data_IF_142320007715
#
_entry.id   IF_142320007715
#
_cell.length_a   1.000
_cell.length_b   1.000
_cell.length_c   1.000
_cell.angle_alpha   90.00
_cell.angle_beta   90.00
_cell.angle_gamma   90.00
#
_symmetry.space_group_name_H-M   'P 1'
#
loop_
_entity.id
_entity.type
_entity.pdbx_description
1 polymer ?
#
# COMPACT_ATOMS: atom_id res chain seq x y z
N UNK A 1 55.43 -49.51 -30.98
CA UNK A 1 54.74 -48.74 -32.40
C UNK A 1 53.26 -48.52 -32.38
N UNK A 2 53.55 -47.38 -32.48
CA UNK A 2 51.98 -46.59 -32.11
C UNK A 2 51.06 -47.40 -33.17
N UNK A 3 49.28 -47.44 -31.97
CA UNK A 3 48.50 -46.53 -33.21
C UNK A 3 47.46 -45.52 -31.68
N UNK A 4 47.22 -44.70 -31.39
CA UNK A 4 46.50 -43.68 -30.79
C UNK A 4 44.97 -43.80 -31.45
N UNK A 5 44.17 -44.13 -30.77
CA UNK A 5 42.61 -43.74 -30.97
C UNK A 5 41.90 -43.05 -30.06
N UNK A 6 41.89 -41.57 -30.51
CA UNK A 6 40.95 -40.47 -29.25
C UNK A 6 39.87 -40.88 -29.85
N UNK A 7 38.93 -41.18 -28.33
CA UNK A 7 37.16 -40.35 -29.02
C UNK A 7 36.83 -39.91 -28.82
N UNK A 8 35.88 -39.53 -30.03
CA UNK A 8 35.65 -37.96 -30.69
C UNK A 8 35.02 -37.57 -29.64
N UNK A 9 34.77 -35.96 -29.46
CA UNK A 9 34.70 -35.30 -28.74
C UNK A 9 32.61 -35.29 -28.91
N UNK A 10 31.86 -35.88 -28.56
CA UNK A 10 30.04 -35.47 -28.63
C UNK A 10 29.82 -34.22 -28.53
N UNK A 11 29.73 -33.36 -29.06
CA UNK A 11 29.04 -31.88 -29.12
C UNK A 11 27.80 -32.11 -28.40
N UNK A 12 27.55 -31.44 -27.20
CA UNK A 12 26.03 -30.85 -26.81
C UNK A 12 25.26 -30.21 -27.28
N UNK A 13 24.03 -30.36 -28.55
CA UNK A 13 23.90 -29.78 -29.33
C UNK A 13 23.17 -29.13 -28.04
N UNK A 14 23.26 -27.64 -28.00
CA UNK A 14 22.44 -26.46 -27.27
C UNK A 14 21.00 -26.52 -27.40
N UNK A 15 20.01 -27.06 -26.64
CA UNK A 15 18.61 -27.02 -26.57
C UNK A 15 18.39 -25.25 -27.06
N UNK A 16 18.19 -24.88 -27.79
CA UNK A 16 17.16 -22.90 -27.95
C UNK A 16 16.84 -22.93 -26.88
N UNK A 17 16.66 -22.51 -25.65
CA UNK A 17 15.48 -22.16 -24.55
C UNK A 17 14.52 -21.56 -25.22
N UNK A 18 13.74 -21.69 -25.36
CA UNK A 18 12.21 -21.00 -25.45
C UNK A 18 12.39 -20.30 -24.94
N UNK A 19 12.95 -19.03 -25.04
CA UNK A 19 12.77 -17.69 -24.51
C UNK A 19 10.63 -17.24 -24.51
N UNK A 20 9.83 -17.62 -23.62
CA UNK A 20 8.53 -17.31 -23.48
C UNK A 20 8.54 -15.86 -22.75
N UNK A 21 8.36 -14.78 -24.35
CA UNK A 21 7.92 -13.82 -24.59
C UNK A 21 6.58 -13.32 -23.80
N UNK A 22 5.87 -14.15 -23.05
CA UNK A 22 4.77 -14.03 -22.60
C UNK A 22 5.08 -14.09 -21.09
N UNK A 23 5.37 -13.24 -20.85
CA UNK A 23 5.57 -12.91 -18.80
C UNK A 23 4.11 -12.94 -18.54
N UNK A 24 3.51 -13.71 -17.84
CA UNK A 24 2.36 -13.80 -17.34
C UNK A 24 2.17 -12.18 -16.97
N UNK A 25 1.10 -11.75 -17.16
CA UNK A 25 1.03 -10.25 -17.26
C UNK A 25 -0.21 -10.34 -15.81
N UNK A 26 0.43 -10.46 -14.74
CA UNK A 26 -0.64 -10.67 -13.71
C UNK A 26 -0.81 -8.97 -13.08
N UNK A 27 -1.32 -8.40 -14.19
CA UNK A 27 -1.46 -6.92 -13.60
C UNK A 27 -2.94 -7.45 -13.48
N UNK A 28 -2.84 -7.20 -11.22
CA UNK A 28 -3.76 -6.99 -11.02
C UNK A 28 -4.41 -6.05 -10.76
N UNK A 29 -5.58 -6.47 -12.31
CA UNK A 29 -6.67 -5.21 -12.48
C UNK A 29 -7.15 -4.77 -11.61
N UNK A 30 -6.69 -3.96 -10.89
CA UNK A 30 -7.33 -2.95 -9.55
C UNK A 30 -8.23 -2.08 -10.08
N UNK A 31 -9.36 -2.89 -10.02
CA UNK A 31 -10.92 -1.78 -10.89
C UNK A 31 -11.79 -1.48 -10.04
N UNK A 32 -11.49 -1.79 -8.74
CA UNK A 32 -12.69 -1.65 -7.66
C UNK A 32 -11.82 -0.48 -6.16
N UNK A 33 -10.99 -0.13 -6.45
CA UNK A 33 -10.48 0.92 -5.44
C UNK A 33 -11.34 1.74 -5.16
N UNK A 34 -11.79 2.50 -6.43
CA UNK A 34 -12.58 3.88 -6.27
C UNK A 34 -14.23 3.35 -5.78
N UNK A 35 -14.61 2.12 -6.27
CA UNK A 35 -16.02 2.07 -6.10
C UNK A 35 -16.10 0.32 -5.21
N UNK A 36 -15.62 0.33 -4.24
CA UNK A 36 -15.35 -0.96 -3.30
C UNK A 36 -16.88 -1.67 -3.07
N UNK A 37 -17.09 -2.77 -3.76
CA UNK A 37 -18.30 -3.61 -3.78
C UNK A 37 -18.54 -4.49 -2.47
N UNK A 38 -18.79 -4.17 -1.19
CA UNK A 38 -19.43 -4.57 -0.45
C UNK A 38 -20.63 -5.02 -0.47
N UNK A 39 -20.89 -6.57 -0.15
CA UNK A 39 -22.42 -7.26 -0.30
C UNK A 39 -23.18 -6.06 0.50
N UNK A 40 -23.15 -6.20 1.52
CA UNK A 40 -24.24 -5.26 2.45
C UNK A 40 -23.61 -3.59 2.26
N UNK A 41 -24.03 -2.93 1.63
CA UNK A 41 -23.98 -1.28 2.08
C UNK A 41 -25.04 -0.88 2.82
N UNK A 42 -24.03 -0.14 3.95
CA UNK A 42 -24.33 0.64 5.01
C UNK A 42 -24.09 1.92 5.28
N UNK A 43 -24.30 3.31 5.47
CA UNK A 43 -24.28 4.56 6.00
C UNK A 43 -23.03 4.73 7.17
N UNK A 44 -21.87 5.07 6.86
CA UNK A 44 -20.71 5.21 7.71
C UNK A 44 -21.50 6.40 8.36
N UNK A 45 -20.46 6.75 9.59
CA UNK A 45 -20.63 7.73 9.99
C UNK A 45 -19.52 8.82 10.11
N UNK A 46 -19.28 10.01 9.93
CA UNK A 46 -18.62 10.96 9.57
C UNK A 46 -16.83 10.27 9.50
N UNK A 47 -16.94 10.49 11.35
CA UNK A 47 -15.38 10.09 11.94
C UNK A 47 -14.26 11.08 11.93
N UNK A 48 -13.17 10.68 12.07
CA UNK A 48 -11.95 12.15 11.98
C UNK A 48 -10.98 11.54 11.11
N UNK A 49 -9.80 11.69 10.51
CA UNK A 49 -8.68 11.50 9.70
C UNK A 49 -8.03 11.23 10.63
N UNK A 50 -7.43 9.93 10.89
CA UNK A 50 -6.33 9.49 12.20
C UNK A 50 -5.20 10.36 12.03
N UNK A 51 -4.37 11.15 13.20
CA UNK A 51 -3.64 11.88 13.23
C UNK A 51 -2.57 10.73 13.80
N UNK A 52 -1.56 10.24 13.44
CA UNK A 52 -0.85 9.23 14.12
C UNK A 52 0.43 9.18 15.04
N UNK A 53 -0.07 9.94 16.12
CA UNK A 53 0.41 9.63 17.01
C UNK A 53 1.84 9.59 17.39
N UNK A 54 1.75 7.84 17.65
CA UNK A 54 2.56 6.82 17.96
C UNK A 54 3.37 6.01 16.71
N UNK A 55 3.28 7.27 15.62
CA UNK A 55 4.86 7.63 14.89
C UNK A 55 4.55 6.43 13.42
N UNK A 56 3.49 5.63 13.58
CA UNK A 56 3.09 4.69 12.12
C UNK A 56 3.62 5.67 10.70
N UNK A 57 4.74 4.70 10.21
CA UNK A 57 4.67 4.38 9.18
C UNK A 57 3.96 3.95 7.95
N UNK A 58 3.41 3.20 8.29
CA UNK A 58 2.27 2.05 7.69
C UNK A 58 1.85 2.70 6.16
N UNK A 59 2.57 2.50 4.96
CA UNK A 59 1.87 2.66 4.18
C UNK A 59 2.50 4.23 3.19
N UNK A 60 3.77 4.57 4.78
CA UNK A 60 4.28 5.99 4.30
C UNK A 60 5.72 5.36 3.01
N UNK A 61 5.84 4.20 2.75
CA UNK A 61 7.13 3.92 2.51
C UNK A 61 6.52 3.59 0.84
N UNK A 62 7.65 3.45 -0.14
CA UNK A 62 7.66 2.47 -1.80
C UNK A 62 7.62 1.84 -1.29
N UNK A 63 6.94 0.71 -2.29
CA UNK A 63 6.74 -0.59 -2.16
C UNK A 63 6.53 -1.22 -3.53
N UNK A 64 6.48 -1.00 -4.51
CA UNK A 64 6.18 -1.19 -5.87
C UNK A 64 6.47 -0.84 -6.80
N UNK A 65 6.32 1.13 -6.82
CA UNK A 65 7.16 1.59 -8.16
C UNK A 65 8.46 1.91 -7.57
N UNK A 66 9.13 2.73 -8.58
CA UNK A 66 10.48 3.95 -8.29
C UNK A 66 10.06 4.75 -8.03
N UNK A 67 9.51 5.53 -7.86
CA UNK A 67 9.08 6.99 -7.26
C UNK A 67 7.00 7.00 -7.18
N UNK A 68 6.72 7.95 -6.16
CA UNK A 68 5.53 8.48 -6.13
C UNK A 68 5.44 9.31 -4.71
N UNK A 69 3.93 9.57 -4.99
CA UNK A 69 2.97 10.73 -4.00
C UNK A 69 2.87 10.64 -3.05
N UNK A 70 3.50 11.34 -1.99
CA UNK A 70 2.95 11.21 -0.63
C UNK A 70 2.30 12.78 -0.08
N UNK A 71 1.24 12.92 1.02
CA UNK A 71 0.91 13.81 1.76
C UNK A 71 1.62 14.06 2.11
N UNK A 72 2.20 15.89 2.16
CA UNK A 72 2.70 16.60 2.67
C UNK A 72 2.32 17.35 4.02
N UNK A 73 1.06 17.58 4.03
CA UNK A 73 0.17 18.35 4.63
C UNK A 73 -0.15 17.46 5.53
N UNK A 74 -0.94 18.32 6.59
CA UNK A 74 -2.02 17.75 7.61
C UNK A 74 -3.16 16.81 6.87
N UNK A 75 -3.74 15.87 8.06
CA UNK A 75 -4.48 14.38 7.23
C UNK A 75 -5.34 15.45 6.53
N UNK A 76 -5.77 14.58 5.41
CA UNK A 76 -6.99 14.88 4.55
C UNK A 76 -7.81 13.70 3.86
N UNK A 77 -9.00 14.22 3.43
CA UNK A 77 -9.89 13.35 3.00
C UNK A 77 -9.66 13.44 1.35
N UNK A 78 -10.01 12.15 0.87
CA UNK A 78 -9.91 12.44 -0.78
C UNK A 78 -10.90 11.82 -1.27
N UNK A 79 -12.08 12.31 -2.14
CA UNK A 79 -13.34 11.50 -2.52
C UNK A 79 -12.80 10.58 -3.99
N UNK A 80 -13.46 9.49 -4.13
CA UNK A 80 -13.36 9.02 -5.18
C UNK A 80 -13.23 9.55 -6.69
N UNK A 81 -13.83 10.75 -7.13
CA UNK A 81 -13.48 11.45 -8.18
C UNK A 81 -12.10 12.33 -8.05
N UNK A 82 -11.51 12.72 -7.02
CA UNK A 82 -10.43 13.58 -7.24
C UNK A 82 -9.19 12.70 -6.97
N UNK A 83 -9.54 11.31 -6.29
CA UNK A 83 -8.65 10.23 -7.02
C UNK A 83 -8.33 9.82 -8.53
N UNK A 84 -9.29 9.84 -9.31
CA UNK A 84 -9.78 9.16 -10.30
C UNK A 84 -8.99 10.62 -11.66
N UNK A 85 -9.55 11.91 -11.04
CA UNK A 85 -8.38 12.84 -11.74
C UNK A 85 -7.19 12.66 -11.55
N UNK A 86 -6.75 12.81 -10.35
CA UNK A 86 -5.11 12.76 -10.41
C UNK A 86 -4.54 11.35 -11.27
N UNK A 87 -5.40 9.90 -11.23
CA UNK A 87 -5.02 9.01 -11.72
C UNK A 87 -4.81 9.31 -13.28
N UNK A 88 -5.75 9.81 -13.68
CA UNK A 88 -6.29 10.05 -15.54
C UNK A 88 -4.92 10.97 -15.68
N UNK A 89 -4.70 11.87 -14.73
CA UNK A 89 -3.59 12.86 -15.06
C UNK A 89 -2.16 12.30 -15.23
N UNK A 90 -2.03 11.42 -14.18
CA UNK A 90 -0.79 10.37 -13.85
C UNK A 90 -0.94 8.86 -14.98
N UNK A 91 -1.57 8.54 -15.57
CA UNK A 91 -2.37 7.67 -16.85
C UNK A 91 -1.41 7.91 -18.35
N UNK A 92 -1.43 9.93 -18.38
CA UNK A 92 -0.81 10.20 -19.80
C UNK A 92 0.18 10.31 -19.59
N UNK A 93 1.05 9.79 -18.49
CA UNK A 93 2.78 9.87 -18.42
C UNK A 93 3.08 8.48 -18.16
N UNK A 94 2.32 7.58 -17.93
CA UNK A 94 2.44 5.70 -17.86
C UNK A 94 2.11 4.96 -18.97
N UNK A 95 1.16 5.93 -19.71
CA UNK A 95 1.38 5.02 -21.32
C UNK A 95 2.14 5.18 -22.18
N UNK A 96 2.82 6.52 -22.73
CA UNK A 96 4.30 5.83 -23.25
C UNK A 96 5.11 5.58 -23.11
N UNK A 97 5.55 5.16 -21.78
CA UNK A 97 6.20 4.42 -21.25
C UNK A 97 6.52 2.71 -21.48
N UNK A 98 8.00 2.25 -21.83
CA UNK A 98 7.67 0.51 -22.19
C UNK A 98 8.18 -0.33 -20.38
N UNK A 99 6.75 -0.91 -20.11
CA UNK A 99 6.39 -1.87 -18.80
C UNK A 99 5.92 -0.43 -17.80
N UNK A 100 5.55 0.61 -18.40
CA UNK A 100 4.73 1.83 -17.13
C UNK A 100 3.66 1.08 -16.98
N UNK A 101 3.99 1.22 -15.53
CA UNK A 101 2.77 0.59 -14.31
C UNK A 101 2.71 1.47 -13.51
N UNK A 102 1.10 2.06 -13.12
CA UNK A 102 0.70 3.04 -11.85
C UNK A 102 0.23 1.71 -11.13
N UNK A 103 0.71 2.19 -9.57
CA UNK A 103 -0.32 1.54 -8.71
C UNK A 103 -0.46 2.40 -7.88
N UNK A 104 -2.03 2.12 -7.65
CA UNK A 104 -2.76 2.96 -6.44
C UNK A 104 -2.75 2.38 -4.87
N UNK A 105 -2.12 3.26 -4.27
CA UNK A 105 -2.00 3.01 -2.78
C UNK A 105 -2.80 3.02 -1.55
N UNK A 106 -3.97 3.52 -2.01
CA UNK A 106 -4.96 3.42 -1.02
C UNK A 106 -6.68 2.99 -2.28
N UNK A 107 -6.91 2.42 -1.10
CA UNK A 107 -8.72 2.34 -2.28
C UNK A 107 -9.84 3.73 -0.97
N UNK A 108 -10.82 4.08 -1.55
CA UNK A 108 -11.98 4.64 -1.23
C UNK A 108 -12.86 4.04 -0.69
N UNK A 109 -12.43 3.23 0.82
CA UNK A 109 -13.29 2.34 1.37
C UNK A 109 -14.85 3.24 2.32
N UNK A 110 -14.54 3.90 2.33
CA UNK A 110 -15.82 5.15 3.21
C UNK A 110 -16.97 5.54 2.62
N UNK A 111 -18.13 5.16 2.47
CA UNK A 111 -19.42 5.81 2.12
C UNK A 111 -19.57 7.17 2.69
N UNK A 112 -19.67 8.37 2.34
CA UNK A 112 -20.25 9.11 2.15
C UNK A 112 -21.87 10.16 1.85
N UNK A 113 -22.07 9.84 2.95
CA UNK A 113 -24.02 10.40 2.56
C UNK A 113 -24.19 11.61 2.70
N UNK A 114 -24.78 12.47 2.16
CA UNK A 114 -25.18 13.81 2.33
C UNK A 114 -26.68 13.95 1.95
N UNK A 115 -27.18 15.01 2.71
CA UNK A 115 -28.13 15.60 3.08
C UNK A 115 -28.42 16.81 1.82
N UNK A 116 -29.38 16.80 0.61
CA UNK A 116 -29.49 17.58 0.18
C UNK A 116 -29.56 19.34 0.44
N UNK A 117 -29.39 20.16 0.07
CA UNK A 117 -29.06 21.41 0.55
C UNK A 117 -30.21 22.23 0.68
N UNK A 118 -31.63 21.46 0.05
CA UNK A 118 -32.81 22.36 -0.09
C UNK A 118 -33.48 21.95 1.06
N UNK A 119 -32.96 20.61 1.69
CA UNK A 119 -33.31 20.32 2.91
C UNK A 119 -33.32 20.61 3.86
N UNK A 120 -33.99 21.12 5.11
CA UNK A 120 -33.48 21.51 6.79
C UNK A 120 -33.21 20.21 7.46
N UNK A 121 -32.81 20.76 8.55
CA UNK A 121 -31.88 20.00 9.37
C UNK A 121 -33.05 18.81 10.23
N UNK A 122 -32.80 17.51 10.65
CA UNK A 122 -33.32 16.52 11.18
C UNK A 122 -33.90 15.73 10.36
N UNK A 123 -34.95 14.94 10.57
CA UNK A 123 -35.80 13.49 9.59
C UNK A 123 -34.54 12.54 9.42
N UNK A 124 -33.79 11.93 9.96
CA UNK A 124 -32.50 11.19 10.11
C UNK A 124 -31.45 11.86 8.88
N UNK A 125 -30.75 10.64 8.37
CA UNK A 125 -29.49 10.97 7.08
C UNK A 125 -29.84 10.74 6.20
N UNK A 126 -28.94 11.41 5.33
CA UNK A 126 -29.22 11.33 4.08
C UNK A 126 -28.69 10.18 2.83
N UNK A 127 -29.10 10.20 1.88
CA UNK A 127 -28.46 9.47 0.52
C UNK A 127 -26.94 8.56 0.62
N UNK A 128 -26.90 7.49 -0.09
CA UNK A 128 -25.13 7.54 -0.06
C UNK A 128 -24.62 8.91 -1.45
N UNK A 129 -23.62 8.88 -1.56
CA UNK A 129 -23.57 10.58 -2.47
C UNK A 129 -21.93 9.69 -3.09
N UNK A 130 -21.10 10.09 -1.96
CA UNK A 130 -19.59 9.03 -3.07
C UNK A 130 -18.84 8.21 -1.96
N UNK A 131 -17.73 7.57 -2.37
CA UNK A 131 -16.71 6.91 -1.62
C UNK A 131 -15.44 7.99 -1.55
N UNK A 132 -15.33 8.22 -0.32
CA UNK A 132 -13.81 8.43 -0.17
C UNK A 132 -13.13 8.15 1.20
N UNK A 133 -11.76 8.24 0.81
CA UNK A 133 -10.60 7.46 1.62
C UNK A 133 -10.08 8.77 2.76
N UNK A 134 -9.74 8.82 3.97
CA UNK A 134 -9.36 9.29 5.09
C UNK A 134 -7.68 8.73 4.81
N UNK A 135 -6.60 9.83 4.52
CA UNK A 135 -5.58 10.00 4.23
C UNK A 135 -4.80 10.95 5.46
N UNK A 136 -3.92 9.88 6.08
CA UNK A 136 -2.97 10.63 7.10
C UNK A 136 -1.84 11.46 6.43
N UNK A 137 -1.44 12.16 7.23
CA UNK A 137 0.55 13.25 6.38
C UNK A 137 1.09 11.66 6.72
N UNK A 138 2.14 11.98 5.25
CA UNK A 138 3.05 10.98 5.14
C UNK A 138 2.88 9.65 4.32
N UNK A 139 1.50 9.81 4.10
CA UNK A 139 0.93 8.49 3.30
C UNK A 139 1.10 8.64 1.73
N UNK A 140 1.78 7.52 1.45
CA UNK A 140 1.77 7.49 -0.15
C UNK A 140 0.17 6.87 -0.97
N UNK A 141 0.30 7.77 -1.98
CA UNK A 141 -1.13 7.54 -2.79
C UNK A 141 -1.03 6.85 -4.16
N UNK A 142 -0.17 7.43 -5.00
CA UNK A 142 0.41 6.87 -5.90
C UNK A 142 1.43 5.89 -6.21
N UNK A 143 1.64 5.23 -6.35
CA UNK A 143 3.66 4.76 -6.79
C UNK A 143 3.58 4.35 -8.53
N UNK A 144 4.77 4.73 -9.23
CA UNK A 144 4.78 4.60 -10.62
C UNK A 144 5.66 3.94 -10.93
N UNK A 145 6.53 3.08 -11.88
CA UNK A 145 7.32 2.48 -12.59
C UNK A 145 7.43 2.12 -14.20
N UNK A 146 8.37 2.46 -14.39
CA UNK A 146 8.72 2.06 -15.84
C UNK A 146 10.27 2.27 -16.35
N UNK A 147 10.58 1.30 -17.31
CA UNK A 147 12.04 1.01 -17.24
C UNK A 147 12.57 2.70 -18.23
N UNK A 148 12.01 3.15 -19.21
CA UNK A 148 12.60 4.36 -19.36
C UNK A 148 12.19 5.86 -18.87
N UNK A 149 11.68 5.30 -17.78
CA UNK A 149 11.26 6.77 -17.02
C UNK A 149 12.09 7.61 -16.26
N UNK A 150 12.78 8.59 -16.42
CA UNK A 150 13.45 9.72 -16.25
C UNK A 150 12.44 10.14 -15.26
N UNK A 151 13.43 10.57 -14.19
CA UNK A 151 13.06 11.24 -12.41
C UNK A 151 12.47 12.58 -12.79
N UNK A 152 12.67 13.33 -13.57
CA UNK A 152 12.16 14.86 -14.03
C UNK A 152 10.67 14.06 -14.59
N UNK A 153 10.21 13.80 -15.35
CA UNK A 153 9.32 13.54 -15.98
C UNK A 153 8.14 12.93 -14.96
N UNK A 154 8.61 11.93 -14.28
CA UNK A 154 8.07 11.49 -12.96
C UNK A 154 8.13 12.40 -12.01
N UNK A 155 8.65 13.64 -12.01
CA UNK A 155 8.30 14.69 -10.81
C UNK A 155 7.15 15.63 -11.26
N UNK A 156 7.18 15.89 -12.92
CA UNK A 156 6.28 16.94 -13.79
C UNK A 156 5.09 16.34 -13.34
N UNK A 157 4.62 14.91 -14.27
CA UNK A 157 3.67 14.00 -13.46
C UNK A 157 2.81 14.19 -12.56
N UNK A 158 3.51 14.07 -11.15
CA UNK A 158 3.07 13.41 -10.22
C UNK A 158 2.69 15.41 -9.65
N UNK A 159 3.53 16.17 -9.93
CA UNK A 159 3.48 17.74 -9.84
C UNK A 159 1.93 17.68 -10.29
N UNK A 160 1.50 17.48 -11.59
CA UNK A 160 0.21 17.88 -12.52
C UNK A 160 -0.72 17.03 -11.50
N UNK A 161 -0.65 15.60 -10.78
CA UNK A 161 -1.39 14.89 -10.24
C UNK A 161 -1.83 15.61 -8.73
N UNK A 162 -0.69 16.28 -8.18
CA UNK A 162 -1.03 16.96 -7.09
C UNK A 162 -2.36 18.22 -7.06
N UNK A 163 -1.84 18.70 -8.19
CA UNK A 163 -2.83 19.83 -8.78
C UNK A 163 -4.33 19.48 -8.49
N UNK A 164 -4.87 18.51 -9.14
CA UNK A 164 -6.06 17.87 -8.81
C UNK A 164 -6.20 17.42 -7.42
N UNK A 165 -5.32 17.16 -6.02
CA UNK A 165 -5.92 16.86 -5.31
C UNK A 165 -5.95 17.57 -4.22
N UNK A 166 -6.84 17.25 -3.32
CA UNK A 166 -7.08 18.45 -2.32
C UNK A 166 -6.35 18.35 -0.72
N UNK A 167 -5.14 19.01 -1.06
CA UNK A 167 -3.75 18.86 -0.20
C UNK A 167 -2.32 19.11 -0.45
N UNK A 168 -1.11 19.60 0.30
CA UNK A 168 0.16 20.26 -0.11
C UNK A 168 0.64 18.20 -0.85
N UNK A 169 1.25 18.13 -1.29
CA UNK A 169 1.79 16.35 -1.63
C UNK A 169 2.83 16.91 -2.28
N UNK A 170 4.09 15.63 -2.03
CA UNK A 170 5.52 15.91 -2.05
C UNK A 170 5.40 14.64 -3.22
N UNK A 171 7.15 14.74 -3.79
CA UNK A 171 8.07 13.69 -4.79
C UNK A 171 8.05 13.08 -3.87
N UNK A 172 8.39 11.61 -3.92
CA UNK A 172 9.46 10.72 -3.48
C UNK A 172 10.07 9.52 -4.20
N UNK A 173 11.04 9.21 -4.10
CA UNK A 173 12.29 8.62 -4.52
C UNK A 173 12.31 7.73 -3.55
N UNK A 174 13.01 5.98 -3.57
CA UNK A 174 13.17 5.15 -2.54
C UNK A 174 14.54 5.91 -1.49
N UNK A 175 15.39 6.80 -2.14
CA UNK A 175 16.21 7.16 -1.41
C UNK A 175 15.75 8.38 -0.44
N UNK A 176 14.40 9.01 -0.66
CA UNK A 176 13.93 10.13 0.49
C UNK A 176 13.69 8.79 1.82
N UNK A 177 13.76 10.21 2.68
CA UNK A 177 13.58 9.33 4.26
C UNK A 177 11.73 9.64 5.11
N UNK A 178 11.28 8.49 5.41
CA UNK A 178 9.81 8.71 4.99
C UNK A 178 9.22 9.74 6.19
N UNK A 179 8.19 10.15 5.71
CA UNK A 179 7.65 11.15 6.46
C UNK A 179 6.60 10.52 7.60
N UNK A 180 6.40 11.20 8.78
CA UNK A 180 6.24 10.43 9.86
C UNK A 180 4.85 11.59 10.67
N UNK A 181 5.68 12.77 10.85
CA UNK A 181 4.95 14.38 10.89
C UNK A 181 4.76 15.10 9.73
N UNK A 182 4.32 16.52 10.38
CA UNK A 182 4.80 17.35 9.17
C UNK A 182 5.94 18.36 9.26
N UNK A 183 6.58 18.17 9.80
CA UNK A 183 7.97 18.68 9.86
C UNK A 183 9.36 17.42 10.74
N UNK A 184 8.67 16.21 10.71
CA UNK A 184 9.52 15.12 11.25
C UNK A 184 9.20 14.36 10.08
N UNK A 185 10.41 13.78 10.05
CA UNK A 185 11.49 12.43 9.28
C UNK A 185 11.76 11.38 9.75
N UNK A 186 11.43 9.51 9.30
CA UNK A 186 11.89 8.93 10.00
C UNK A 186 13.68 8.53 8.87
N UNK A 187 14.26 8.55 9.68
CA UNK A 187 15.70 7.83 8.66
C UNK A 187 15.50 6.05 8.67
N UNK A 188 15.38 5.53 7.46
CA UNK A 188 15.18 4.27 7.17
C UNK A 188 15.70 3.07 7.77
N UNK A 189 16.26 3.21 8.93
CA UNK A 189 16.92 2.53 9.82
C UNK A 189 15.21 2.01 11.12
N UNK A 190 15.47 0.55 10.15
CA UNK A 190 14.50 -0.25 10.87
C UNK A 190 14.91 -0.61 11.82
N UNK A 191 13.92 -0.44 13.00
CA UNK A 191 14.48 -0.62 14.30
C UNK A 191 14.55 -1.79 14.91
N UNK A 192 15.26 -2.41 15.62
CA UNK A 192 16.19 -3.45 16.00
C UNK A 192 14.80 -4.75 15.61
N UNK A 193 15.07 -6.01 15.29
CA UNK A 193 13.98 -7.10 14.83
C UNK A 193 13.85 -7.71 16.39
N UNK A 194 12.49 -7.37 16.62
CA UNK A 194 12.41 -8.33 18.36
C UNK A 194 11.29 -9.25 18.48
N UNK A 195 11.93 -10.36 18.71
CA UNK A 195 11.21 -11.54 19.22
C UNK A 195 9.93 -11.27 20.09
N UNK A 196 8.39 -10.88 19.85
CA UNK A 196 7.67 -10.85 21.16
C UNK A 196 7.47 -12.10 21.70
N UNK A 197 8.04 -13.05 21.58
CA UNK A 197 7.78 -14.37 22.19
C UNK A 197 8.67 -14.91 23.14
N UNK A 198 9.94 -14.33 22.55
CA UNK A 198 10.82 -14.41 23.99
C UNK A 198 10.48 -13.03 25.19
N UNK A 199 10.35 -11.60 24.55
CA UNK A 199 9.88 -11.04 25.33
C UNK A 199 8.39 -11.26 26.29
N UNK A 200 7.78 -11.77 25.82
CA UNK A 200 6.50 -12.36 26.64
C UNK A 200 6.68 -13.17 27.86
N UNK A 201 7.66 -14.15 27.28
CA UNK A 201 8.31 -15.11 28.14
C UNK A 201 9.16 -14.72 29.56
N UNK A 202 9.96 -13.76 29.07
CA UNK A 202 10.83 -13.08 29.65
C UNK A 202 9.85 -11.88 31.06
N UNK A 203 8.76 -11.61 30.46
CA UNK A 203 7.98 -10.51 30.95
C UNK A 203 6.19 -11.50 31.03
N UNK A 204 5.99 -12.13 30.74
CA UNK A 204 5.10 -13.08 30.87
C UNK A 204 3.68 -12.03 31.79
N UNK A 205 2.52 -12.19 30.97
CA UNK A 205 0.61 -11.32 31.68
C UNK A 205 1.08 -12.59 32.49
N UNK A 206 -0.34 -11.99 33.72
CA UNK A 206 -1.05 -12.79 34.00
C UNK A 206 -1.68 -13.69 33.65
N UNK A 207 -2.36 -13.55 32.22
CA UNK A 207 -3.25 -14.74 31.63
C UNK A 207 -2.60 -15.24 30.93
N UNK A 208 -1.15 -15.42 30.57
CA UNK A 208 0.08 -16.41 30.18
C UNK A 208 0.34 -17.25 31.43
N UNK A 209 0.78 -16.52 32.33
CA UNK A 209 1.07 -17.67 33.53
C UNK A 209 -0.43 -18.53 34.06
N UNK A 210 -1.64 -17.85 33.47
CA UNK A 210 -2.86 -19.24 34.27
C UNK A 210 -2.71 -20.19 33.16
N UNK A 211 -2.20 -19.58 32.09
CA UNK A 211 -2.48 -20.90 30.62
C UNK A 211 -1.46 -21.74 30.96
N UNK A 212 0.08 -21.30 31.32
CA UNK A 212 0.81 -22.00 31.99
C UNK A 212 0.26 -23.16 33.06
N UNK A 213 0.21 -22.75 33.88
CA UNK A 213 -0.16 -23.05 35.07
C UNK A 213 -1.15 -24.39 34.70
N UNK A 214 -2.40 -23.68 34.11
CA UNK A 214 -3.49 -24.92 33.68
C UNK A 214 -3.06 -26.11 32.88
N UNK A 215 -1.57 -25.94 32.15
CA UNK A 215 -0.99 -26.99 31.39
C UNK A 215 -0.44 -28.02 32.83
N UNK A 216 -0.25 -27.58 33.90
CA UNK A 216 0.73 -28.39 34.76
C UNK A 216 -0.20 -29.79 35.17
N UNK A 217 0.44 -31.06 35.30
CA UNK A 217 -0.17 -32.08 35.83
C UNK A 217 -1.53 -32.00 37.17
N UNK A 218 -1.61 -31.05 37.86
CA UNK A 218 -2.57 -30.76 38.74
C UNK A 218 -3.68 -30.46 38.73
N UNK A 219 -3.66 -29.22 37.70
CA UNK A 219 -4.86 -28.29 37.35
C UNK A 219 -5.60 -29.35 35.87
N UNK A 220 -4.06 -30.38 34.48
CA UNK A 220 -5.08 -30.61 33.78
C UNK A 220 -5.57 -32.28 34.00
N UNK A 221 -5.19 -32.74 34.92
CA UNK A 221 -5.62 -33.85 35.45
C UNK A 221 -7.22 -33.84 36.01
N UNK A 222 -7.30 -33.15 36.80
CA UNK A 222 -8.75 -32.66 37.26
C UNK A 222 -9.72 -31.57 37.32
N UNK A 223 -9.25 -31.31 35.59
CA UNK A 223 -10.19 -30.17 35.49
C UNK A 223 -11.62 -30.91 35.12
N UNK A 224 -12.00 -32.28 35.04
CA UNK A 224 -13.32 -32.98 34.94
C UNK A 224 -14.18 -32.21 33.39
N UNK A 225 -13.56 -32.48 32.86
CA UNK A 225 -13.99 -32.12 31.05
C UNK A 225 -12.91 -32.95 30.34
#
# INVERSE_FOLDING_TARGET
>A
MLVNIFPKRLGTLGLPQASSLFGLRTSIRFKHEYAPRFKVQQKKQKGRVPVRTGGSIKGSTLQFGTYGLRLKSEGVRLTAQQLKEADNALMRYVRPLLQGALYRRLCTNIAVCIKGNETRMGKGKGAFDHWMVRVPTGKIIFEMKGENLHERVAREAFRKAGSKLPGIYEFVAHQSPVRVGLHRFATGETGESFDFWQELSKKPTKRHLTVIKSKEPQYRLFRGR
#
